data_IF_817287035433
#
_entry.id   IF_817287035433
#
_cell.length_a   1.000
_cell.length_b   1.000
_cell.length_c   1.000
_cell.angle_alpha   90.00
_cell.angle_beta   90.00
_cell.angle_gamma   90.00
#
_symmetry.space_group_name_H-M   'P 1'
#
loop_
_entity.id
_entity.type
_entity.pdbx_description
1 polymer ?
#
# COMPACT_ATOMS: atom_id res chain seq x y z
N UNK A 1 -17.90 -17.43 0.93
CA UNK A 1 -17.44 -16.04 1.15
C UNK A 1 -17.71 -15.38 2.43
N UNK A 2 -18.84 -14.87 2.74
CA UNK A 2 -19.10 -14.03 3.51
C UNK A 2 -18.57 -14.65 4.76
N UNK A 3 -18.18 -15.69 5.22
CA UNK A 3 -17.84 -16.59 6.73
C UNK A 3 -16.03 -15.97 6.72
N UNK A 4 -15.21 -15.87 5.38
CA UNK A 4 -13.91 -15.63 5.40
C UNK A 4 -13.64 -14.01 5.20
N UNK A 5 -15.00 -13.62 4.98
CA UNK A 5 -14.99 -12.02 5.49
C UNK A 5 -14.66 -11.49 6.72
N UNK A 6 -15.09 -11.84 8.29
CA UNK A 6 -15.12 -11.87 9.15
C UNK A 6 -13.76 -11.70 10.09
N UNK A 7 -12.43 -12.50 8.94
CA UNK A 7 -11.36 -12.48 8.99
C UNK A 7 -10.47 -11.64 9.27
N UNK A 8 -11.37 -10.58 8.53
CA UNK A 8 -10.92 -9.36 7.68
C UNK A 8 -11.66 -7.83 8.45
N UNK A 9 -12.42 -8.04 9.84
CA UNK A 9 -13.15 -7.07 10.11
C UNK A 9 -12.69 -6.98 11.48
N UNK A 10 -12.79 -5.74 11.84
CA UNK A 10 -11.73 -5.39 13.24
C UNK A 10 -10.67 -4.84 13.22
N UNK A 11 -9.77 -4.92 14.19
CA UNK A 11 -8.38 -4.89 13.89
C UNK A 11 -7.04 -5.75 13.01
N UNK A 12 -6.96 -5.32 12.43
CA UNK A 12 -6.13 -6.58 11.30
C UNK A 12 -4.69 -5.74 11.35
N UNK A 13 -3.90 -6.85 10.85
CA UNK A 13 -2.41 -6.21 10.02
C UNK A 13 -2.12 -6.19 8.60
N UNK A 14 -2.20 -5.32 7.35
CA UNK A 14 -1.99 -5.26 6.36
C UNK A 14 -0.64 -5.30 5.95
N UNK A 15 -0.21 -5.98 4.94
CA UNK A 15 0.80 -5.58 4.76
C UNK A 15 0.92 -4.12 3.00
N UNK A 16 1.18 -3.15 3.17
CA UNK A 16 0.82 -2.22 2.31
C UNK A 16 1.68 -2.82 0.79
N UNK A 17 0.31 -2.26 -0.02
CA UNK A 17 0.74 -3.11 -1.62
C UNK A 17 2.12 -2.42 -1.97
N UNK A 18 3.16 -2.48 -2.55
CA UNK A 18 4.08 -2.02 -3.50
C UNK A 18 3.84 -0.97 -4.05
N UNK A 19 2.50 -1.08 -4.58
CA UNK A 19 2.05 -0.06 -5.35
C UNK A 19 1.87 0.97 -4.44
N UNK A 20 2.18 1.85 -4.07
CA UNK A 20 2.24 2.65 -3.08
C UNK A 20 2.59 4.24 -2.62
N UNK A 21 2.04 5.26 -2.08
CA UNK A 21 2.51 6.35 -1.91
C UNK A 21 3.97 5.77 -0.75
N UNK A 22 4.15 5.13 -0.28
CA UNK A 22 4.91 4.73 1.29
C UNK A 22 6.87 5.07 0.46
N UNK A 23 7.51 5.69 1.34
CA UNK A 23 8.72 6.19 0.96
C UNK A 23 10.03 4.71 0.96
N UNK A 24 10.91 5.07 0.69
CA UNK A 24 12.15 4.37 0.55
C UNK A 24 13.01 5.31 0.54
N UNK A 25 14.42 5.66 1.49
CA UNK A 25 15.46 6.49 0.77
C UNK A 25 14.88 7.79 0.34
N UNK A 26 13.50 8.52 0.37
CA UNK A 26 13.14 9.67 0.03
C UNK A 26 12.42 9.67 -1.34
N UNK A 27 12.50 8.35 -2.02
CA UNK A 27 11.66 7.68 -3.69
C UNK A 27 10.63 7.05 -3.03
N UNK A 28 9.15 7.32 -3.84
CA UNK A 28 8.39 6.26 -3.80
C UNK A 28 8.50 4.56 -3.85
N UNK A 29 7.97 3.97 -3.24
CA UNK A 29 8.17 2.82 -3.69
C UNK A 29 7.49 2.55 -5.26
N UNK A 30 6.22 2.66 -5.77
CA UNK A 30 5.69 3.15 -6.77
C UNK A 30 6.67 3.54 -8.06
N UNK A 31 7.72 4.48 -7.85
CA UNK A 31 8.91 5.26 -8.15
C UNK A 31 9.61 4.15 -8.70
N UNK A 32 10.28 3.67 -7.92
CA UNK A 32 10.76 2.70 -7.89
C UNK A 32 10.71 1.01 -8.84
N UNK A 33 9.19 0.78 -8.19
CA UNK A 33 8.93 -0.30 -9.59
C UNK A 33 8.50 0.63 -10.83
N UNK A 34 8.40 1.18 -11.23
CA UNK A 34 8.55 1.77 -12.50
C UNK A 34 9.57 1.86 -13.14
N UNK A 35 10.89 1.92 -12.57
CA UNK A 35 12.00 2.11 -13.08
C UNK A 35 12.98 0.44 -13.17
N UNK A 36 11.65 -0.45 -12.73
CA UNK A 36 12.22 -1.55 -12.74
C UNK A 36 13.38 -2.08 -11.57
N UNK A 37 13.33 -1.41 -10.48
CA UNK A 37 14.24 -1.83 -9.20
C UNK A 37 13.30 -2.85 -8.25
N UNK A 38 14.07 -3.73 -7.90
CA UNK A 38 13.37 -4.90 -6.89
C UNK A 38 13.25 -3.63 -5.57
N UNK A 39 12.09 -3.60 -5.34
CA UNK A 39 11.35 -2.87 -4.45
C UNK A 39 10.81 -4.48 -3.01
N UNK A 40 11.11 -4.11 -2.03
CA UNK A 40 10.10 -4.94 -0.87
C UNK A 40 9.22 -4.39 -0.51
N UNK A 41 8.30 -5.15 -0.21
CA UNK A 41 6.83 -4.42 0.91
C UNK A 41 7.59 -4.13 2.20
N UNK A 42 6.80 -3.35 2.16
CA UNK A 42 7.51 -2.34 3.86
C UNK A 42 6.48 -3.78 5.28
N UNK A 43 7.10 -3.74 6.21
CA UNK A 43 6.27 -4.43 6.80
C UNK A 43 4.60 -4.40 7.20
N UNK A 44 3.81 -5.28 8.24
CA UNK A 44 2.77 -5.53 8.24
C UNK A 44 2.46 -3.96 8.91
N UNK A 45 1.32 -3.52 9.45
CA UNK A 45 0.98 -2.60 9.90
C UNK A 45 -0.85 -3.02 10.44
N UNK A 46 -0.64 -2.29 11.74
CA UNK A 46 -2.26 -2.17 12.07
C UNK A 46 -3.34 -1.23 11.30
N UNK A 47 -4.72 -1.77 10.55
CA UNK A 47 -5.11 -0.89 10.50
C UNK A 47 -6.78 -1.69 10.95
N UNK A 48 -8.20 -0.94 11.29
CA UNK A 48 -8.74 -1.04 11.45
C UNK A 48 -9.96 -1.15 10.55
N UNK A 49 -11.44 -2.23 10.33
CA UNK A 49 -11.82 -2.70 9.66
C UNK A 49 -13.05 -2.17 10.28
N UNK A 50 -13.87 -1.33 10.36
CA UNK A 50 -15.32 -0.48 11.09
C UNK A 50 -15.90 -1.83 10.67
N UNK A 51 -16.78 -1.84 9.47
CA UNK A 51 -17.75 -2.65 8.97
C UNK A 51 -17.06 -2.78 7.62
N UNK A 52 -17.54 -4.37 7.30
CA UNK A 52 -17.35 -4.95 5.88
C UNK A 52 -18.34 -6.12 5.92
N UNK A 53 -18.83 -5.94 4.35
CA UNK A 53 -19.92 -6.25 3.93
C UNK A 53 -19.74 -6.66 2.45
N UNK A 54 -20.52 -7.86 2.04
CA UNK A 54 -20.84 -8.14 0.73
C UNK A 54 -21.62 -8.01 0.34
N UNK A 55 -22.03 -6.88 -0.80
CA UNK A 55 -23.27 -6.23 -0.97
C UNK A 55 -23.73 -7.33 -3.06
N UNK A 56 -22.89 -7.65 -3.52
CA UNK A 56 -23.34 -8.82 -4.79
C UNK A 56 -22.27 -9.96 -4.62
N UNK A 57 -22.53 -10.51 -5.48
CA UNK A 57 -21.36 -12.02 -5.38
C UNK A 57 -22.35 -12.88 -6.99
N UNK A 58 -21.57 -12.24 -7.83
CA UNK A 58 -21.47 -13.31 -9.49
C UNK A 58 -20.28 -13.54 -10.27
N UNK A 59 -20.36 -14.73 -9.43
CA UNK A 59 -18.75 -15.36 -10.05
C UNK A 59 -18.25 -15.20 -11.59
N UNK A 60 -17.18 -14.43 -12.04
CA UNK A 60 -15.95 -14.37 -11.02
C UNK A 60 -16.10 -12.91 -10.54
N UNK A 61 -17.14 -11.85 -10.16
CA UNK A 61 -17.19 -10.88 -9.46
C UNK A 61 -17.89 -11.10 -8.36
N UNK A 62 -17.59 -10.17 -7.51
CA UNK A 62 -18.10 -9.79 -6.17
C UNK A 62 -18.16 -8.12 -5.83
N UNK A 63 -18.74 -7.62 -5.11
CA UNK A 63 -18.73 -6.07 -4.53
C UNK A 63 -18.80 -6.36 -2.83
N UNK A 64 -17.88 -5.33 -2.77
CA UNK A 64 -17.73 -5.21 -1.22
C UNK A 64 -17.90 -3.55 -0.67
N UNK A 65 -18.95 -3.46 0.59
CA UNK A 65 -19.26 -2.29 1.39
C UNK A 65 -18.23 -2.14 2.46
N UNK A 66 -17.38 -1.30 2.66
CA UNK A 66 -16.19 -1.33 3.33
C UNK A 66 -16.13 0.21 4.17
N UNK A 67 -15.87 0.15 5.63
CA UNK A 67 -15.80 1.34 6.63
C UNK A 67 -14.50 0.50 7.28
N UNK A 68 -13.47 1.80 7.06
CA UNK A 68 -11.88 1.53 7.93
C UNK A 68 -11.70 2.92 8.23
N UNK A 69 -10.94 2.78 8.87
CA UNK A 69 -9.82 3.94 9.28
C UNK A 69 -8.88 4.18 8.38
N UNK A 70 -8.09 5.11 8.85
CA UNK A 70 -6.55 5.76 8.28
C UNK A 70 -5.81 4.70 7.73
N UNK A 71 -4.91 4.47 6.76
CA UNK A 71 -4.11 3.87 5.91
C UNK A 71 -4.21 2.36 5.86
N UNK A 72 -5.38 2.08 5.56
CA UNK A 72 -6.04 0.63 5.14
C UNK A 72 -6.10 0.69 3.65
N UNK A 73 -5.87 -0.04 3.31
CA UNK A 73 -5.47 -0.66 2.02
C UNK A 73 -6.43 -1.81 1.12
N UNK A 74 -7.84 -1.07 0.51
CA UNK A 74 -8.43 -1.98 0.05
C UNK A 74 -7.91 -3.32 -1.47
N UNK A 75 -6.86 -3.02 -1.72
CA UNK A 75 -6.06 -3.57 -2.88
C UNK A 75 -5.41 -4.86 -2.33
N UNK A 76 -4.99 -4.53 -0.82
CA UNK A 76 -4.48 -5.19 -0.25
C UNK A 76 -5.69 -6.62 0.41
N UNK A 77 -6.87 -5.90 0.90
CA UNK A 77 -7.47 -6.66 2.00
C UNK A 77 -8.13 -7.66 -0.19
N UNK A 78 -8.36 -7.35 -1.57
CA UNK A 78 -8.97 -7.83 -2.05
C UNK A 78 -7.63 -8.90 -2.51
N UNK A 79 -6.49 -8.47 -2.90
CA UNK A 79 -5.50 -9.66 -3.19
C UNK A 79 -5.41 -11.24 -1.52
N UNK A 80 -5.41 -10.63 -0.24
CA UNK A 80 -5.64 -11.88 0.80
C UNK A 80 -6.61 -12.49 0.60
N UNK A 81 -8.04 -11.73 -0.02
CA UNK A 81 -9.77 -12.13 0.57
C UNK A 81 -9.39 -13.23 -0.80
N UNK A 82 -8.71 -13.12 -1.95
CA UNK A 82 -8.56 -14.16 -3.01
C UNK A 82 -7.69 -15.48 -2.44
N UNK A 83 -6.26 -15.05 -1.79
CA UNK A 83 -5.40 -16.41 -1.35
C UNK A 83 -6.14 -16.80 -0.44
N UNK A 84 -6.87 -16.17 0.54
CA UNK A 84 -8.21 -16.82 1.45
C UNK A 84 -9.08 -17.92 0.86
N UNK A 85 -9.82 -17.75 -0.47
CA UNK A 85 -10.78 -18.55 -1.02
C UNK A 85 -9.94 -19.23 -2.21
N UNK A 86 -8.37 -19.70 -1.55
CA UNK A 86 -7.68 -20.50 -2.72
C UNK A 86 -7.70 -20.12 -4.17
N UNK A 87 -7.34 -18.86 -4.45
CA UNK A 87 -7.55 -18.03 -5.84
C UNK A 87 -6.94 -16.91 -5.70
N UNK A 88 -7.01 -16.10 -6.78
CA UNK A 88 -6.48 -14.41 -6.93
C UNK A 88 -7.44 -13.57 -7.13
N UNK A 89 -7.32 -12.64 -6.65
CA UNK A 89 -8.17 -11.45 -6.68
C UNK A 89 -7.72 -10.04 -6.85
N UNK A 90 -8.04 -9.28 -8.11
CA UNK A 90 -7.75 -7.54 -7.73
C UNK A 90 -8.67 -6.71 -8.17
N UNK A 91 -8.47 -5.35 -7.65
CA UNK A 91 -9.95 -4.65 -7.55
C UNK A 91 -9.91 -4.11 -9.09
N UNK A 92 -10.98 -4.43 -9.46
CA UNK A 92 -11.51 -3.86 -10.80
C UNK A 92 -11.78 -2.49 -10.80
N UNK A 93 -12.85 -2.27 -9.63
CA UNK A 93 -13.99 -0.73 -9.87
C UNK A 93 -13.18 -0.61 -8.12
N UNK A 94 -13.27 0.68 -7.73
CA UNK A 94 -12.95 1.16 -6.01
C UNK A 94 -13.96 2.76 -6.36
N UNK A 95 -14.71 3.01 -5.86
CA UNK A 95 -15.34 4.05 -5.37
C UNK A 95 -15.37 4.33 -3.86
N UNK A 96 -14.46 5.44 -3.16
CA UNK A 96 -14.61 6.12 -1.80
C UNK A 96 -15.74 6.39 -1.80
N UNK A 97 -16.80 6.60 -1.38
CA UNK A 97 -18.03 6.64 -1.17
C UNK A 97 -18.28 7.95 0.28
N UNK A 98 -16.55 8.17 1.31
CA UNK A 98 -17.15 8.82 2.49
C UNK A 98 -16.02 9.11 2.73
N UNK A 99 -15.29 10.04 3.16
CA UNK A 99 -14.21 10.67 4.39
C UNK A 99 -14.59 11.64 4.96
N UNK A 100 -14.45 11.10 6.79
CA UNK A 100 -15.06 11.77 7.55
C UNK A 100 -16.27 12.24 7.41
N UNK A 101 -16.78 13.28 7.66
CA UNK A 101 -18.18 13.88 7.33
C UNK A 101 -18.65 14.11 5.69
N UNK A 102 -17.49 14.33 5.00
CA UNK A 102 -17.49 14.86 3.33
C UNK A 102 -17.90 13.10 2.85
N UNK A 103 -19.30 13.11 2.28
CA UNK A 103 -19.53 12.24 0.95
C UNK A 103 -19.52 12.32 -0.81
N UNK A 104 -20.02 11.37 -1.15
CA UNK A 104 -19.94 12.34 -2.78
C UNK A 104 -20.49 13.02 -3.07
N UNK A 105 -22.09 13.46 -1.90
CA UNK A 105 -23.02 14.74 -2.55
C UNK A 105 -21.91 15.86 -2.50
N UNK A 106 -20.91 16.02 -1.50
CA UNK A 106 -20.01 17.09 -1.14
C UNK A 106 -18.72 17.42 -2.10
N UNK A 107 -18.92 16.13 -3.17
CA UNK A 107 -17.63 16.44 -4.24
C UNK A 107 -17.79 17.51 -5.35
N UNK A 108 -17.42 18.29 -5.93
CA UNK A 108 -17.41 19.01 -6.72
C UNK A 108 -16.80 18.19 -8.07
N UNK A 109 -18.05 18.14 -8.74
CA UNK A 109 -17.93 17.75 -10.04
C UNK A 109 -16.86 18.63 -11.40
N UNK A 110 -16.46 17.74 -11.84
CA UNK A 110 -15.69 18.48 -13.16
C UNK A 110 -16.07 19.69 -13.68
N UNK A 111 -17.02 19.22 -14.20
CA UNK A 111 -18.21 20.16 -15.14
C UNK A 111 -18.32 21.87 -14.12
N UNK A 112 -18.46 21.38 -12.54
CA UNK A 112 -18.72 22.49 -11.65
C UNK A 112 -17.32 23.26 -11.50
N UNK A 113 -15.90 23.23 -11.91
CA UNK A 113 -15.02 23.49 -11.26
C UNK A 113 -14.78 25.03 -12.06
N UNK A 114 -15.17 25.74 -11.61
CA UNK A 114 -15.41 27.14 -11.79
C UNK A 114 -14.48 27.95 -10.87
N UNK A 115 -13.74 29.05 -10.83
CA UNK A 115 -13.49 30.17 -9.36
C UNK A 115 -14.58 29.99 -8.14
N UNK A 116 -15.67 30.30 -8.67
CA UNK A 116 -16.88 30.39 -7.88
C UNK A 116 -17.53 29.71 -7.00
N UNK A 117 -17.73 28.44 -7.98
CA UNK A 117 -18.51 26.97 -7.02
C UNK A 117 -17.12 26.31 -6.22
N UNK A 118 -15.36 26.41 -6.42
CA UNK A 118 -15.20 26.61 -5.38
C UNK A 118 -14.72 27.31 -4.34
N UNK A 119 -14.82 28.25 -4.63
CA UNK A 119 -14.63 29.14 -3.58
C UNK A 119 -16.48 29.23 -2.21
N UNK A 120 -17.23 28.85 -3.17
CA UNK A 120 -18.58 28.61 -2.38
C UNK A 120 -18.44 27.14 -1.68
N UNK A 121 -18.53 26.23 -1.91
CA UNK A 121 -18.13 24.90 -1.38
C UNK A 121 -17.04 24.99 -0.27
N UNK A 122 -15.94 25.75 -0.27
CA UNK A 122 -14.92 25.83 0.78
C UNK A 122 -15.44 26.91 2.15
N UNK A 123 -16.79 27.21 1.61
CA UNK A 123 -17.68 28.02 3.48
C UNK A 123 -18.07 27.36 3.80
N UNK A 124 -18.77 26.60 3.06
CA UNK A 124 -19.54 25.47 3.66
C UNK A 124 -19.37 24.17 4.20
N UNK A 125 -18.99 24.28 5.01
CA UNK A 125 -18.20 22.57 5.12
C UNK A 125 -19.70 21.92 5.86
N UNK A 126 -19.73 20.38 5.23
CA UNK A 126 -21.00 19.92 5.77
C UNK A 126 -21.18 19.26 7.34
N UNK A 127 -21.69 19.74 8.33
CA UNK A 127 -21.50 19.32 9.39
C UNK A 127 -20.67 19.77 10.84
N UNK A 128 -20.56 21.17 10.38
CA UNK A 128 -19.64 21.20 11.73
C UNK A 128 -20.71 21.68 12.54
N UNK A 129 -20.63 21.45 13.52
CA UNK A 129 -21.82 22.10 14.72
C UNK A 129 -21.36 23.81 14.56
N UNK A 130 -22.03 24.90 14.25
CA UNK A 130 -22.20 26.23 15.02
C UNK A 130 -21.44 26.11 15.78
N UNK A 131 -20.39 26.79 16.61
CA UNK A 131 -19.18 26.58 17.33
C UNK A 131 -20.66 27.07 18.84
N UNK A 132 -20.64 26.58 19.78
CA UNK A 132 -21.43 26.70 20.56
C UNK A 132 -20.86 26.63 21.91
N UNK A 133 -20.58 27.98 22.05
CA UNK A 133 -19.94 28.31 23.16
C UNK A 133 -19.71 27.54 24.65
N UNK A 134 -19.04 26.96 24.85
CA UNK A 134 -19.30 26.25 25.81
C UNK A 134 -18.02 25.07 25.50
N UNK A 135 -16.94 25.20 26.34
CA UNK A 135 -15.75 23.64 26.89
C UNK A 135 -16.15 22.91 27.12
N UNK A 136 -16.17 22.07 25.93
CA UNK A 136 -15.94 20.66 25.38
C UNK A 136 -14.59 20.46 24.66
N UNK A 137 -13.57 19.92 25.08
CA UNK A 137 -11.96 19.25 24.68
C UNK A 137 -12.78 18.14 24.07
N UNK A 138 -12.94 18.46 23.01
CA UNK A 138 -13.11 16.96 22.22
C UNK A 138 -11.55 16.94 21.62
N UNK A 139 -10.91 15.69 22.42
CA UNK A 139 -9.56 14.71 22.26
C UNK A 139 -9.51 13.91 21.10
N UNK A 140 -9.03 15.13 20.14
CA UNK A 140 -8.90 14.93 18.85
C UNK A 140 -7.29 13.74 18.89
N UNK A 141 -8.02 12.80 18.43
CA UNK A 141 -7.02 11.43 18.60
C UNK A 141 -6.16 11.61 17.67
N UNK A 142 -4.75 11.58 18.31
CA UNK A 142 -3.51 12.11 17.33
C UNK A 142 -3.83 10.87 15.86
N UNK A 143 -4.06 11.59 14.55
CA UNK A 143 -3.30 11.17 13.29
C UNK A 143 -1.82 10.88 13.65
N UNK A 144 -1.84 9.78 13.56
CA UNK A 144 -0.54 9.37 13.53
C UNK A 144 0.70 10.19 12.32
N UNK A 145 1.03 10.34 13.54
CA UNK A 145 2.26 11.64 13.17
C UNK A 145 2.90 10.85 12.34
N UNK A 146 3.07 12.14 10.69
CA UNK A 146 3.87 11.39 9.74
C UNK A 146 5.33 12.04 10.68
N UNK A 147 6.10 10.76 10.72
CA UNK A 147 7.22 10.90 10.84
C UNK A 147 7.92 11.80 10.28
N UNK A 148 8.52 13.19 10.49
CA UNK A 148 9.17 13.73 9.78
C UNK A 148 11.05 13.52 10.40
N UNK A 149 11.76 13.74 9.78
CA UNK A 149 13.47 13.47 9.85
C UNK A 149 13.76 11.96 10.23
N UNK A 150 14.94 12.03 9.11
CA UNK A 150 16.57 12.04 9.22
C UNK A 150 16.75 10.52 10.55
N UNK A 151 16.68 9.58 10.00
CA UNK A 151 17.82 8.40 9.97
C UNK A 151 18.59 8.08 9.24
N UNK A 152 20.12 8.94 9.11
CA UNK A 152 20.46 8.74 8.79
C UNK A 152 21.34 8.21 9.51
N UNK A 153 21.74 6.69 9.51
CA UNK A 153 22.47 5.94 10.37
C UNK A 153 23.73 5.79 9.06
N UNK A 154 24.59 6.53 9.58
CA UNK A 154 26.08 6.78 8.97
C UNK A 154 27.07 5.60 9.02
N UNK A 155 27.23 4.85 7.74
CA UNK A 155 27.75 3.33 7.55
C UNK A 155 29.19 3.42 8.76
N UNK A 156 29.37 2.28 8.88
CA UNK A 156 30.63 3.08 10.07
C UNK A 156 32.03 2.46 9.01
N UNK A 157 32.84 3.32 9.36
CA UNK A 157 34.49 3.55 8.06
C UNK A 157 34.84 2.05 8.36
N UNK A 158 34.79 1.46 7.02
CA UNK A 158 36.05 0.48 6.68
C UNK A 158 37.39 0.87 7.20
N UNK A 159 38.20 0.08 8.03
CA UNK A 159 39.91 0.19 8.16
C UNK A 159 40.18 -1.14 8.51
N UNK A 160 40.91 -1.65 7.52
CA UNK A 160 41.78 -2.30 7.52
C UNK A 160 42.12 -3.65 7.87
N UNK A 161 41.85 -4.72 7.57
CA UNK A 161 42.91 -6.02 7.52
C UNK A 161 44.58 -6.20 7.00
N UNK A 162 45.18 -6.50 7.72
CA UNK A 162 46.79 -6.23 6.85
C UNK A 162 46.99 -7.42 5.87
N UNK A 163 47.98 -6.94 4.70
CA UNK A 163 48.57 -7.57 3.97
C UNK A 163 49.50 -8.87 4.74
N UNK A 164 49.91 -10.16 4.44
CA UNK A 164 50.98 -10.97 4.42
C UNK A 164 50.65 -12.48 3.17
N UNK A 165 51.08 -12.08 2.32
CA UNK A 165 52.21 -12.63 1.59
C UNK A 165 51.49 -14.58 1.06
N UNK A 166 52.57 -14.72 -0.31
CA UNK A 166 51.55 -15.55 -1.40
C UNK A 166 53.00 -17.08 -1.13
N UNK A 167 51.88 -18.04 -1.89
CA UNK A 167 52.28 -19.16 -2.78
C UNK A 167 52.84 -20.29 -1.70
N UNK A 168 52.86 -21.42 -2.11
CA UNK A 168 53.17 -22.54 -3.64
C UNK A 168 51.97 -23.56 -3.72
N UNK A 169 50.83 -23.83 -5.29
CA UNK A 169 51.02 -24.22 -6.27
C UNK A 169 51.74 -25.81 -5.32
N UNK A 170 49.88 -26.78 -6.10
CA UNK A 170 49.89 -27.92 -6.73
C UNK A 170 49.00 -27.95 -7.46
N UNK A 171 49.32 -28.59 -8.89
CA UNK A 171 47.99 -28.54 -9.96
C UNK A 171 47.46 -30.09 -10.09
N UNK A 172 46.60 -30.01 -10.80
CA UNK A 172 45.72 -31.05 -11.65
C UNK A 172 45.20 -30.17 -13.06
N UNK A 173 45.00 -30.46 -13.87
CA UNK A 173 44.88 -31.33 -14.64
C UNK A 173 43.40 -31.59 -14.81
N UNK A 174 42.64 -31.74 -16.06
CA UNK A 174 42.55 -31.86 -17.20
C UNK A 174 40.74 -32.02 -17.45
N UNK A 175 40.09 -31.41 -18.62
CA UNK A 175 39.92 -31.47 -19.78
C UNK A 175 38.66 -31.00 -20.28
N UNK A 176 37.94 -31.02 -21.55
CA UNK A 176 37.44 -30.57 -22.50
C UNK A 176 36.01 -30.98 -21.81
N UNK A 177 34.74 -29.99 -22.05
CA UNK A 177 34.90 -29.68 -23.45
C UNK A 177 33.26 -29.60 -24.07
N UNK A 178 32.72 -28.93 -24.94
CA UNK A 178 31.86 -29.23 -26.01
C UNK A 178 30.12 -28.43 -25.66
N UNK A 179 30.13 -27.55 -26.17
CA UNK A 179 28.96 -26.90 -27.00
C UNK A 179 28.59 -27.98 -27.80
N UNK A 180 27.04 -28.09 -28.22
CA UNK A 180 26.65 -27.46 -29.41
C UNK A 180 25.02 -27.28 -28.95
N UNK A 181 24.70 -26.40 -29.65
CA UNK A 181 22.87 -25.88 -30.14
C UNK A 181 22.27 -27.35 -30.90
N UNK A 182 20.71 -27.47 -30.17
CA UNK A 182 19.81 -27.47 -31.53
C UNK A 182 18.70 -27.57 -30.97
N UNK A 183 18.17 -26.39 -31.51
CA UNK A 183 16.73 -26.97 -32.61
C UNK A 183 15.08 -26.63 -31.57
N UNK A 184 14.46 -25.97 -31.95
CA UNK A 184 13.19 -26.02 -32.61
C UNK A 184 12.41 -27.10 -32.37
N UNK A 185 11.18 -26.49 -31.51
CA UNK A 185 9.81 -26.79 -32.03
C UNK A 185 9.05 -25.81 -31.72
N UNK A 186 8.00 -25.87 -32.23
CA UNK A 186 6.47 -24.95 -32.33
C UNK A 186 5.61 -25.53 -31.82
N UNK A 187 4.64 -25.06 -30.91
CA UNK A 187 3.14 -25.62 -30.54
C UNK A 187 3.11 -24.08 -29.89
#
# INVERSE_FOLDING_TARGET
MEEKLKKFTGEIMQVPPLYSALKRNGQRLSVLLKQGQKVEAKPARPVTVHRLSLKDFSPPLFTLDIECGGGFYVRSLVDDLGKELSSSAHVRELTRTKQGQFTLEHALHEEHWTVEHISHSLKEPPGLPAASDGSGEMEMDPYPAVRSESDHEEPASSSRHPEREPHPDTGAQSEAGGLPSREKNLA
#
